data_IF_845700258387
#
_entry.id   IF_845700258387
#
_cell.length_a   1.000
_cell.length_b   1.000
_cell.length_c   1.000
_cell.angle_alpha   90.00
_cell.angle_beta   90.00
_cell.angle_gamma   90.00
#
_symmetry.space_group_name_H-M   'P 1'
#
loop_
_entity.id
_entity.type
_entity.pdbx_description
1 polymer ?
#
# COMPACT_ATOMS: atom_id res chain seq x y z
N UNK A 1 -24.88 10.73 -2.15
CA UNK A 1 -23.40 11.38 -1.74
C UNK A 1 -22.51 10.28 -3.31
N UNK A 2 -22.60 9.84 -4.03
CA UNK A 2 -21.92 9.48 -4.99
C UNK A 2 -21.38 10.79 -6.20
N UNK A 3 -21.96 11.61 -6.64
CA UNK A 3 -21.44 13.15 -7.59
C UNK A 3 -20.02 13.25 -7.18
N UNK A 4 -19.52 13.14 -5.51
CA UNK A 4 -17.93 13.97 -5.97
C UNK A 4 -16.57 12.58 -6.12
N UNK A 5 -17.53 11.49 -6.44
CA UNK A 5 -16.22 10.54 -6.33
C UNK A 5 -16.35 10.36 -7.54
N UNK A 6 -17.43 11.03 -9.06
CA UNK A 6 -17.27 10.88 -10.40
C UNK A 6 -16.56 11.86 -11.05
N UNK A 7 -16.60 13.01 -10.50
CA UNK A 7 -15.69 13.73 -10.32
C UNK A 7 -14.83 14.36 -10.04
N UNK A 8 -13.65 13.65 -9.10
CA UNK A 8 -13.10 12.93 -8.60
C UNK A 8 -12.02 12.16 -9.74
N UNK A 9 -12.97 10.70 -9.95
CA UNK A 9 -12.20 10.16 -11.09
C UNK A 9 -12.51 10.32 -12.82
N UNK A 10 -12.95 11.74 -12.64
CA UNK A 10 -13.14 12.12 -14.12
C UNK A 10 -11.74 13.17 -14.27
N UNK A 11 -11.33 13.93 -13.06
CA UNK A 11 -10.60 14.76 -13.11
C UNK A 11 -8.92 13.85 -12.96
N UNK A 12 -8.85 12.45 -12.22
CA UNK A 12 -7.77 11.79 -12.53
C UNK A 12 -7.79 11.33 -13.95
N UNK A 13 -9.02 10.66 -14.91
CA UNK A 13 -8.58 10.37 -15.98
C UNK A 13 -8.19 11.77 -16.95
N UNK A 14 -8.66 12.80 -16.85
CA UNK A 14 -8.24 13.77 -17.65
C UNK A 14 -6.94 14.33 -17.42
N UNK A 15 -6.27 14.23 -16.62
CA UNK A 15 -4.93 14.43 -15.54
C UNK A 15 -3.60 13.22 -16.51
N UNK A 16 -4.56 12.47 -16.00
CA UNK A 16 -3.80 11.09 -17.48
C UNK A 16 -4.08 11.37 -18.90
N UNK A 17 -4.60 11.49 -19.63
CA UNK A 17 -4.83 12.32 -20.98
C UNK A 17 -4.62 13.38 -21.41
N UNK A 18 -4.07 14.24 -20.45
CA UNK A 18 -3.58 15.76 -20.46
C UNK A 18 -2.19 15.22 -20.88
N UNK A 19 -1.16 14.23 -19.84
CA UNK A 19 0.23 14.24 -19.72
C UNK A 19 0.48 13.09 -21.23
N UNK A 20 -0.44 13.02 -21.88
CA UNK A 20 0.40 12.58 -23.33
C UNK A 20 0.79 13.06 -24.10
N UNK A 21 0.47 14.38 -24.20
CA UNK A 21 0.54 15.36 -25.48
C UNK A 21 1.98 16.87 -25.07
N UNK A 22 2.64 16.18 -24.41
CA UNK A 22 3.87 17.36 -23.95
C UNK A 22 5.07 16.50 -24.97
N UNK A 23 5.00 16.89 -26.19
CA UNK A 23 6.37 16.59 -27.21
C UNK A 23 7.45 17.36 -26.40
N UNK A 24 8.27 16.88 -26.37
CA UNK A 24 9.41 17.60 -26.22
C UNK A 24 10.05 17.72 -27.06
N UNK A 25 10.12 19.48 -27.46
CA UNK A 25 11.24 19.91 -28.78
C UNK A 25 12.53 19.82 -27.81
N UNK A 26 13.65 18.90 -28.93
CA UNK A 26 14.78 18.78 -29.00
C UNK A 26 15.88 20.00 -29.45
N UNK A 27 16.90 20.85 -28.43
CA UNK A 27 17.12 21.81 -29.09
C UNK A 27 18.09 21.18 -30.65
N UNK A 28 17.76 22.11 -31.88
CA UNK A 28 18.12 22.09 -32.62
C UNK A 28 20.41 22.37 -32.53
N UNK A 29 20.49 21.48 -32.68
CA UNK A 29 22.24 21.37 -33.24
C UNK A 29 23.12 20.04 -33.59
N UNK A 30 23.32 20.52 -34.48
CA UNK A 30 23.76 19.35 -35.49
C UNK A 30 25.19 18.99 -34.79
N UNK A 31 25.17 17.97 -34.74
CA UNK A 31 26.26 17.15 -34.56
C UNK A 31 25.83 15.92 -35.87
N UNK A 32 26.46 15.37 -37.18
CA UNK A 32 26.43 14.55 -37.93
C UNK A 32 27.08 13.14 -37.20
N UNK A 33 26.40 12.41 -36.74
CA UNK A 33 26.93 11.03 -36.80
C UNK A 33 26.57 10.24 -37.79
N UNK A 34 27.40 9.02 -38.25
CA UNK A 34 26.86 8.29 -39.26
C UNK A 34 25.43 7.42 -38.76
N UNK A 35 24.62 7.61 -39.38
CA UNK A 35 23.18 6.71 -39.20
C UNK A 35 23.72 5.21 -39.53
N UNK A 36 24.45 4.56 -38.02
CA UNK A 36 24.16 3.74 -37.78
C UNK A 36 22.70 2.90 -38.19
N UNK A 37 21.91 2.46 -39.41
CA UNK A 37 20.93 1.80 -38.97
C UNK A 37 20.48 0.82 -38.26
N UNK A 38 20.84 1.29 -37.02
CA UNK A 38 20.41 0.44 -35.59
C UNK A 38 19.06 -0.27 -36.01
N UNK A 39 18.91 -1.29 -36.02
CA UNK A 39 17.17 -1.82 -36.41
C UNK A 39 16.61 -1.76 -35.04
N UNK A 40 15.98 -0.75 -34.51
CA UNK A 40 15.17 0.14 -33.90
C UNK A 40 14.31 -1.26 -33.44
N UNK A 41 14.74 -1.92 -31.97
CA UNK A 41 13.95 -2.88 -31.36
C UNK A 41 12.83 -2.73 -31.88
N UNK A 42 11.89 -3.62 -32.25
CA UNK A 42 10.07 -3.48 -32.22
C UNK A 42 9.68 -3.97 -30.95
N UNK A 43 8.49 -3.22 -30.40
CA UNK A 43 7.97 -3.45 -29.57
C UNK A 43 7.83 -4.85 -28.82
N UNK A 44 7.91 -5.74 -29.67
CA UNK A 44 7.38 -7.23 -29.51
C UNK A 44 8.89 -7.42 -28.84
N UNK A 45 10.02 -7.22 -29.63
CA UNK A 45 11.43 -7.36 -28.87
C UNK A 45 11.25 -7.17 -27.22
N UNK A 46 11.03 -5.84 -27.75
CA UNK A 46 11.46 -5.46 -25.81
C UNK A 46 10.05 -6.42 -24.90
N UNK A 47 9.16 -6.41 -25.34
CA UNK A 47 7.91 -7.15 -24.30
C UNK A 47 8.67 -8.67 -24.52
N UNK A 48 9.18 -9.51 -25.24
CA UNK A 48 10.08 -10.74 -25.30
C UNK A 48 11.38 -10.61 -24.17
N UNK A 49 12.04 -9.59 -24.56
CA UNK A 49 13.13 -9.34 -23.11
C UNK A 49 12.48 -9.26 -21.66
N UNK A 50 11.34 -9.01 -21.46
CA UNK A 50 10.98 -8.39 -20.16
C UNK A 50 9.58 -9.78 -19.73
N UNK A 51 9.51 -10.30 -20.58
CA UNK A 51 8.41 -11.65 -20.60
C UNK A 51 8.62 -12.20 -19.44
N UNK A 52 9.88 -12.31 -19.27
CA UNK A 52 9.91 -13.29 -17.09
C UNK A 52 9.89 -12.54 -16.45
N UNK A 53 10.18 -11.07 -16.41
CA UNK A 53 9.86 -10.17 -15.07
C UNK A 53 8.35 -9.72 -15.38
N UNK A 54 7.70 -9.50 -16.49
CA UNK A 54 6.10 -9.54 -16.36
C UNK A 54 5.59 -10.68 -15.91
N UNK A 55 6.12 -11.87 -16.33
CA UNK A 55 5.17 -13.59 -15.77
C UNK A 55 5.87 -13.35 -14.11
N UNK A 56 6.97 -12.74 -13.75
CA UNK A 56 6.89 -13.01 -12.28
C UNK A 56 6.00 -12.28 -11.25
N UNK A 57 5.76 -10.93 -11.96
CA UNK A 57 5.30 -10.00 -11.35
C UNK A 57 3.42 -10.48 -11.31
N UNK A 58 3.13 -10.96 -12.39
CA UNK A 58 1.92 -11.45 -12.71
C UNK A 58 1.75 -12.44 -11.33
N UNK A 59 2.97 -13.85 -11.07
CA UNK A 59 2.63 -15.26 -10.35
C UNK A 59 2.54 -14.28 -9.42
N UNK A 60 3.23 -13.70 -8.73
CA UNK A 60 3.46 -12.92 -7.31
C UNK A 60 2.21 -12.46 -7.34
N UNK A 61 1.71 -11.41 -7.56
CA UNK A 61 0.21 -10.61 -7.84
C UNK A 61 -0.95 -11.75 -7.78
N UNK A 62 -1.10 -12.68 -8.38
CA UNK A 62 -1.26 -13.94 -8.00
C UNK A 62 -1.61 -14.68 -6.89
N UNK A 63 -0.21 -14.70 -6.17
CA UNK A 63 0.11 -15.57 -5.02
C UNK A 63 -0.59 -14.54 -3.81
N UNK A 64 -0.13 -13.07 -4.06
CA UNK A 64 -0.72 -12.23 -3.27
C UNK A 64 -2.19 -12.12 -3.24
N UNK A 65 -3.12 -12.27 -4.28
CA UNK A 65 -4.62 -11.89 -4.25
C UNK A 65 -5.27 -13.39 -3.66
N UNK A 66 -4.29 -14.75 -4.11
CA UNK A 66 -4.66 -15.81 -3.73
C UNK A 66 -4.74 -15.73 -2.00
N UNK A 67 -3.70 -15.79 -1.33
CA UNK A 67 -3.17 -14.99 0.37
C UNK A 67 -4.14 -14.24 0.24
N UNK A 68 -4.84 -13.36 0.02
CA UNK A 68 -6.20 -12.45 0.36
C UNK A 68 -7.16 -12.98 0.32
N UNK A 69 -8.19 -13.43 -1.19
CA UNK A 69 -9.26 -14.08 -1.01
C UNK A 69 -9.19 -15.48 -0.02
N UNK A 70 -8.48 -16.07 0.45
CA UNK A 70 -8.43 -17.31 1.03
C UNK A 70 -8.37 -16.94 2.65
N UNK A 71 -7.91 -15.93 2.69
CA UNK A 71 -7.49 -15.52 4.52
C UNK A 71 -6.79 -16.27 5.30
N UNK A 72 -5.76 -17.18 4.51
CA UNK A 72 -5.02 -18.05 5.69
C UNK A 72 -3.92 -17.86 5.86
N UNK A 73 -3.40 -18.01 7.31
CA UNK A 73 -2.48 -17.39 7.95
C UNK A 73 -1.19 -17.52 7.39
N UNK A 74 -1.34 -19.59 6.99
CA UNK A 74 0.12 -19.76 6.63
C UNK A 74 0.42 -19.27 5.55
N UNK A 75 -0.72 -18.95 4.27
CA UNK A 75 -0.70 -18.41 2.98
C UNK A 75 -0.06 -16.74 3.42
N UNK A 76 -0.36 -15.82 3.96
CA UNK A 76 -0.52 -14.66 4.09
C UNK A 76 1.07 -14.51 4.29
N UNK A 77 1.89 -15.36 5.36
CA UNK A 77 3.40 -15.04 6.07
C UNK A 77 4.11 -15.85 4.75
N UNK A 78 3.67 -16.90 3.98
CA UNK A 78 4.64 -16.81 3.07
C UNK A 78 4.68 -15.82 1.92
N UNK A 79 3.12 -15.19 1.49
CA UNK A 79 3.02 -14.06 0.56
C UNK A 79 4.17 -12.85 1.12
N UNK A 80 4.35 -12.54 2.24
CA UNK A 80 5.13 -11.08 2.98
C UNK A 80 6.46 -11.95 2.87
N UNK A 81 6.83 -12.86 3.12
CA UNK A 81 8.63 -13.65 2.63
C UNK A 81 8.84 -13.20 1.33
N UNK A 82 7.79 -14.26 0.36
CA UNK A 82 7.91 -13.52 -1.05
C UNK A 82 8.49 -12.35 -1.55
N UNK A 83 7.70 -11.41 -0.64
CA UNK A 83 7.71 -9.61 -1.21
C UNK A 83 8.86 -9.69 -0.60
N UNK A 84 9.18 -9.68 0.45
CA UNK A 84 10.48 -8.77 1.55
C UNK A 84 11.85 -9.54 -0.25
N UNK A 85 11.60 -11.05 -0.06
CA UNK A 85 12.66 -11.64 -1.28
C UNK A 85 12.34 -10.99 -2.47
N UNK A 86 11.50 -11.10 -3.23
CA UNK A 86 11.15 -10.91 -4.63
C UNK A 86 11.39 -9.40 -5.19
N UNK A 87 10.30 -8.76 -4.29
CA UNK A 87 10.03 -7.21 -4.41
C UNK A 87 11.26 -6.51 -3.88
N UNK A 88 11.74 -6.51 -2.66
CA UNK A 88 12.35 -6.03 -1.96
C UNK A 88 13.87 -6.40 -2.45
N UNK A 89 14.83 -7.29 -2.06
CA UNK A 89 15.94 -7.53 -2.05
C UNK A 89 16.38 -8.02 -3.66
N UNK A 90 15.31 -9.16 -4.30
CA UNK A 90 15.57 -9.05 -5.89
C UNK A 90 15.99 -8.28 -6.68
N UNK A 91 14.43 -7.22 -6.92
CA UNK A 91 13.97 -6.92 -7.79
C UNK A 91 13.90 -5.16 -7.22
N UNK A 92 13.91 -5.09 -6.18
CA UNK A 92 14.00 -3.74 -5.86
C UNK A 92 12.93 -3.02 -5.89
N UNK A 93 11.59 -3.42 -6.67
CA UNK A 93 10.84 -2.41 -7.69
C UNK A 93 9.62 -1.86 -6.98
N UNK A 94 10.31 -1.47 -5.45
CA UNK A 94 9.42 -0.94 -4.79
C UNK A 94 8.76 0.53 -5.09
N UNK A 95 7.17 0.18 -5.30
CA UNK A 95 6.65 1.93 -5.61
C UNK A 95 6.71 2.82 -4.34
N UNK A 96 7.08 3.63 -5.02
CA UNK A 96 7.46 5.05 -4.67
C UNK A 96 6.66 6.89 -4.79
N UNK A 97 6.62 7.73 -3.64
CA UNK A 97 6.18 8.68 -3.93
C UNK A 97 6.39 9.45 -5.28
N UNK A 98 7.88 9.26 -5.35
CA UNK A 98 8.68 9.74 -6.47
C UNK A 98 8.08 9.23 -7.58
N UNK A 99 8.02 7.99 -7.85
CA UNK A 99 7.23 7.29 -9.25
C UNK A 99 5.90 8.29 -9.41
N UNK A 100 4.96 8.71 -8.74
CA UNK A 100 4.10 9.36 -8.61
C UNK A 100 4.28 10.70 -9.18
N UNK A 101 5.33 11.62 -8.68
CA UNK A 101 5.54 12.74 -8.87
C UNK A 101 5.97 12.81 -10.25
N UNK A 102 7.01 11.84 -10.29
CA UNK A 102 7.74 11.54 -12.10
C UNK A 102 6.23 11.48 -12.76
N UNK A 103 5.02 11.00 -12.61
CA UNK A 103 4.17 11.23 -14.00
C UNK A 103 3.66 12.08 -13.88
N UNK A 104 3.50 13.55 -12.64
CA UNK A 104 3.24 14.79 -13.06
C UNK A 104 4.37 15.55 -13.83
N UNK A 105 5.25 14.86 -13.38
CA UNK A 105 6.50 15.34 -14.30
C UNK A 105 6.84 15.31 -15.38
N UNK A 106 6.04 14.62 -16.38
CA UNK A 106 6.37 13.87 -17.39
C UNK A 106 7.89 12.95 -17.57
N UNK A 107 7.95 13.10 -16.39
CA UNK A 107 9.49 12.15 -16.28
C UNK A 107 9.30 11.02 -15.89
N UNK A 108 9.02 10.13 -16.67
CA UNK A 108 8.25 8.46 -16.46
C UNK A 108 9.49 7.80 -16.94
N UNK A 109 9.72 6.48 -16.21
CA UNK A 109 10.55 5.73 -16.77
C UNK A 109 10.37 5.05 -18.36
N UNK A 110 10.72 5.33 -19.16
CA UNK A 110 10.35 4.77 -20.22
C UNK A 110 9.93 2.89 -20.39
N UNK A 111 8.70 3.13 -20.95
CA UNK A 111 8.03 2.13 -20.92
C UNK A 111 8.68 0.24 -20.89
N UNK A 112 9.13 0.99 -22.18
CA UNK A 112 10.56 -0.67 -22.74
C UNK A 112 11.13 -0.60 -22.12
N UNK A 113 11.39 -0.23 -20.89
CA UNK A 113 13.06 -0.70 -19.98
C UNK A 113 12.10 -1.09 -18.36
N UNK A 114 10.79 -0.95 -18.44
CA UNK A 114 10.38 -1.48 -16.92
C UNK A 114 8.72 -1.18 -17.08
N UNK A 115 8.41 -2.18 -18.02
CA UNK A 115 6.73 -2.91 -17.74
C UNK A 115 6.39 -3.64 -17.06
N UNK A 116 7.26 -4.78 -16.21
CA UNK A 116 6.65 -5.13 -14.80
C UNK A 116 6.38 -4.54 -13.97
N UNK A 117 7.30 -2.69 -13.44
CA UNK A 117 6.81 -1.74 -13.09
C UNK A 117 5.73 -1.05 -12.96
N UNK A 118 5.09 -0.64 -14.31
CA UNK A 118 3.73 0.09 -14.90
C UNK A 118 2.58 -1.54 -14.52
N UNK A 119 2.94 -3.04 -14.75
CA UNK A 119 1.96 -3.58 -14.25
C UNK A 119 1.94 -3.31 -12.36
N UNK A 120 3.04 -4.02 -12.19
CA UNK A 120 2.83 -3.58 -9.92
C UNK A 120 2.16 -2.12 -10.08
N UNK A 121 1.85 -1.04 -10.28
CA UNK A 121 1.51 0.17 -10.44
C UNK A 121 -0.11 0.80 -10.70
N UNK A 122 -0.02 -0.46 -12.17
CA UNK A 122 -1.73 -0.66 -12.39
C UNK A 122 -2.30 -1.87 -11.30
N UNK A 123 -1.63 -2.77 -11.13
CA UNK A 123 -2.37 -3.78 -9.94
C UNK A 123 -2.86 -2.55 -8.74
N UNK A 124 -1.48 -1.77 -7.90
CA UNK A 124 -1.53 -0.97 -6.86
C UNK A 124 -2.77 -0.50 -6.80
N UNK A 125 -3.15 0.18 -8.06
CA UNK A 125 -3.75 1.34 -8.04
C UNK A 125 -5.32 0.53 -8.12
N UNK A 126 -5.66 -0.45 -9.17
CA UNK A 126 -7.05 -1.02 -9.13
C UNK A 126 -7.64 -1.86 -8.30
N UNK A 127 -6.24 -2.45 -7.29
CA UNK A 127 -7.28 -3.07 -6.46
C UNK A 127 -7.29 -2.23 -5.08
N UNK A 128 -6.61 -0.88 -4.55
CA UNK A 128 -6.37 0.06 -3.84
C UNK A 128 -8.01 0.81 -4.06
N UNK A 129 -8.46 0.77 -5.36
CA UNK A 129 -9.82 1.28 -5.66
C UNK A 129 -11.39 0.42 -5.24
N UNK A 130 -10.60 -0.95 -5.91
CA UNK A 130 -11.26 -2.10 -5.76
C UNK A 130 -11.52 -2.63 -4.26
N UNK A 131 -10.50 -2.91 -3.38
CA UNK A 131 -10.42 -3.67 -2.26
C UNK A 131 -10.03 -2.91 -0.92
N UNK A 132 -9.18 -1.29 -1.24
CA UNK A 132 -8.14 -0.64 -0.56
C UNK A 132 -7.05 -1.15 -0.48
N UNK A 133 -6.10 -0.55 1.00
CA UNK A 133 -4.75 -0.92 0.79
C UNK A 133 -4.18 -2.22 0.41
N UNK A 134 -4.60 -3.15 -0.06
CA UNK A 134 -3.97 -4.45 -0.77
C UNK A 134 -2.83 -4.71 -0.53
N UNK A 135 -1.80 -3.41 -1.43
CA UNK A 135 -0.22 -2.96 -1.82
C UNK A 135 -0.19 -3.14 -0.38
N UNK A 136 -0.22 -2.59 0.34
CA UNK A 136 0.65 -2.23 1.78
C UNK A 136 0.83 -3.14 2.78
N UNK A 137 -0.44 -4.44 2.76
CA UNK A 137 -0.71 -5.49 3.46
C UNK A 137 0.08 -6.64 2.81
N UNK A 138 0.53 -6.61 1.52
CA UNK A 138 0.69 -8.06 1.19
C UNK A 138 1.40 -7.77 -0.03
N UNK A 139 2.39 -6.64 -0.54
CA UNK A 139 3.15 -6.56 -1.95
C UNK A 139 4.10 -6.22 -1.47
N UNK A 140 4.12 -4.72 -0.57
CA UNK A 140 5.08 -4.06 -0.38
C UNK A 140 5.91 -4.84 0.44
N UNK A 141 7.08 -4.74 0.04
CA UNK A 141 8.45 -5.64 0.91
C UNK A 141 8.47 -4.89 2.46
N UNK A 142 8.02 -3.39 2.31
CA UNK A 142 8.90 -3.02 3.09
C UNK A 142 7.68 -2.98 4.64
N UNK A 143 6.24 -2.77 4.58
CA UNK A 143 5.27 -3.26 5.05
C UNK A 143 4.64 -4.61 5.47
N UNK A 144 5.69 -5.36 5.03
CA UNK A 144 5.75 -7.19 4.67
C UNK A 144 6.82 -7.70 6.11
N UNK A 145 7.79 -6.85 5.80
CA UNK A 145 9.03 -6.73 6.69
C UNK A 145 8.65 -6.10 8.31
N UNK A 146 8.07 -5.26 8.63
CA UNK A 146 7.64 -4.81 9.77
C UNK A 146 6.41 -5.43 10.20
N UNK A 147 5.07 -6.24 9.46
CA UNK A 147 4.45 -7.12 9.68
C UNK A 147 4.88 -8.31 10.47
N UNK A 148 6.39 -8.83 9.73
CA UNK A 148 7.13 -10.00 10.36
C UNK A 148 7.43 -9.20 11.58
N UNK A 149 8.24 -8.29 11.58
CA UNK A 149 8.78 -7.63 12.48
C UNK A 149 7.94 -7.93 13.93
N UNK A 150 6.59 -7.32 13.43
CA UNK A 150 5.22 -7.01 14.75
C UNK A 150 5.26 -8.97 15.01
N UNK A 151 5.31 -9.62 14.54
CA UNK A 151 5.37 -10.80 14.90
C UNK A 151 6.28 -11.88 16.00
N UNK A 152 7.22 -11.11 15.33
CA UNK A 152 8.88 -12.26 15.93
C UNK A 152 8.95 -10.99 17.91
N UNK A 153 8.39 -9.72 17.95
CA UNK A 153 8.98 -8.86 18.94
C UNK A 153 7.78 -9.96 19.58
N UNK A 154 7.74 -9.89 21.51
CA UNK A 154 7.35 -9.66 22.53
C UNK A 154 6.31 -8.75 22.62
N UNK A 155 4.93 -8.88 22.82
CA UNK A 155 3.77 -7.45 23.19
C UNK A 155 4.15 -7.01 24.21
N UNK A 156 5.01 -7.65 24.84
CA UNK A 156 5.59 -6.84 26.72
C UNK A 156 6.30 -5.63 26.22
N UNK A 157 7.31 -5.87 25.03
CA UNK A 157 7.64 -4.51 24.70
C UNK A 157 6.88 -3.14 23.81
N UNK A 158 6.06 -3.67 23.59
CA UNK A 158 4.80 -2.43 22.72
C UNK A 158 3.94 -2.09 23.30
N UNK A 159 4.65 -0.32 23.03
CA UNK A 159 3.83 0.93 23.11
C UNK A 159 2.61 0.84 22.83
N UNK A 160 1.26 0.91 23.74
CA UNK A 160 0.06 1.21 23.35
C UNK A 160 -0.24 2.75 23.18
N UNK A 161 -0.25 2.95 21.86
CA UNK A 161 -0.40 4.55 21.57
C UNK A 161 -1.86 4.82 21.76
N UNK A 162 -1.52 5.48 23.14
CA UNK A 162 -3.11 6.32 23.50
C UNK A 162 -3.94 6.83 21.70
N UNK A 163 -5.47 6.55 21.91
CA UNK A 163 -6.19 7.44 20.33
C UNK A 163 -5.79 8.54 20.30
N UNK A 164 -5.86 9.64 20.98
CA UNK A 164 -5.72 10.83 21.09
C UNK A 164 -5.03 11.29 20.25
N UNK A 165 -3.43 10.57 20.55
CA UNK A 165 -1.88 10.90 20.01
C UNK A 165 -2.29 10.00 18.67
N UNK A 166 -2.66 8.57 18.56
CA UNK A 166 -3.11 7.87 17.31
C UNK A 166 -3.41 9.27 16.11
N UNK A 167 -4.69 9.17 16.26
CA UNK A 167 -5.47 10.42 15.93
C UNK A 167 -4.61 11.58 15.18
N UNK A 168 -3.89 12.09 15.81
CA UNK A 168 -3.29 12.93 15.29
C UNK A 168 -1.78 12.92 14.64
N UNK A 169 -1.00 11.72 15.29
CA UNK A 169 0.07 11.36 14.28
C UNK A 169 -0.33 10.91 13.14
N UNK A 170 -1.86 10.59 13.03
CA UNK A 170 -1.85 9.88 11.57
C UNK A 170 -2.20 10.79 10.37
N UNK A 171 -2.17 12.23 11.12
CA UNK A 171 -1.96 13.52 10.08
C UNK A 171 -0.53 13.95 9.63
N UNK A 172 0.53 13.45 10.24
CA UNK A 172 1.89 13.25 9.74
C UNK A 172 2.49 13.36 8.31
N UNK A 173 1.89 11.79 8.30
CA UNK A 173 2.00 11.30 6.75
C UNK A 173 1.55 12.24 5.74
N UNK A 174 0.58 12.75 5.93
CA UNK A 174 -0.50 13.97 4.82
C UNK A 174 0.84 15.02 4.85
N UNK A 175 0.77 15.47 5.79
CA UNK A 175 1.91 16.40 5.95
C UNK A 175 2.93 16.32 5.42
N UNK A 176 3.42 15.43 5.77
CA UNK A 176 4.68 15.06 5.05
C UNK A 176 5.04 14.38 3.04
N UNK A 177 3.14 13.99 2.82
CA UNK A 177 3.27 14.24 1.08
C UNK A 177 3.16 15.17 0.86
N UNK A 178 2.49 16.48 1.13
CA UNK A 178 1.95 17.63 1.04
C UNK A 178 3.33 17.97 0.86
N UNK A 179 4.23 18.16 2.03
CA UNK A 179 5.73 19.24 2.17
C UNK A 179 6.32 18.27 1.01
N UNK A 180 6.22 17.16 0.67
CA UNK A 180 7.22 16.46 -0.42
C UNK A 180 6.56 16.92 -2.05
N UNK A 181 5.60 17.00 -2.35
CA UNK A 181 4.77 17.67 -3.17
C UNK A 181 5.19 18.87 -3.35
N UNK A 182 5.23 19.38 -2.40
CA UNK A 182 5.46 21.29 -2.09
C UNK A 182 7.16 21.45 -2.92
N UNK A 183 7.77 20.62 -2.12
CA UNK A 183 9.81 20.36 -2.57
C UNK A 183 9.86 19.97 -4.12
N UNK A 184 8.79 19.52 -4.40
CA UNK A 184 8.86 18.65 -5.83
C UNK A 184 8.35 19.82 -6.89
N UNK A 185 7.56 20.41 -6.33
CA UNK A 185 6.91 21.17 -7.50
C UNK A 185 7.76 22.64 -7.58
N UNK A 186 8.54 22.65 -6.83
CA UNK A 186 9.18 23.77 -6.55
C UNK A 186 10.53 23.16 -7.25
N UNK A 187 11.42 22.31 -6.57
CA UNK A 187 13.12 22.07 -7.59
C UNK A 187 13.32 21.30 -8.38
N UNK A 188 11.84 20.37 -8.77
CA UNK A 188 11.71 19.43 -9.87
C UNK A 188 13.27 18.20 -9.78
N UNK A 189 13.53 18.44 -7.99
CA UNK A 189 14.28 17.70 -7.46
C UNK A 189 13.99 16.29 -6.95
N UNK A 190 14.14 14.96 -7.51
CA UNK A 190 13.94 13.54 -6.48
C UNK A 190 15.10 13.61 -5.41
N UNK A 191 15.94 14.56 -4.90
CA UNK A 191 17.22 14.09 -4.19
C UNK A 191 16.70 14.09 -2.12
N UNK A 192 15.36 14.13 -2.30
CA UNK A 192 15.30 14.60 -1.05
C UNK A 192 14.44 12.72 -0.72
N UNK A 193 14.10 11.62 -1.56
CA UNK A 193 13.70 10.65 -1.38
C UNK A 193 14.44 9.79 -0.35
N UNK A 194 15.91 9.61 -0.46
CA UNK A 194 16.24 9.15 0.39
C UNK A 194 15.99 9.39 1.94
N UNK A 195 15.26 10.29 1.97
CA UNK A 195 15.86 10.76 3.49
C UNK A 195 14.17 10.58 4.24
N UNK A 196 13.06 10.47 2.89
CA UNK A 196 11.42 10.57 3.21
C UNK A 196 11.29 8.86 3.31
N UNK A 197 11.87 8.18 2.32
CA UNK A 197 11.63 6.60 1.80
C UNK A 197 12.84 5.97 2.11
N UNK A 198 12.67 5.07 3.18
CA UNK A 198 13.60 4.16 3.56
C UNK A 198 13.36 2.85 2.51
N UNK A 199 12.73 3.15 1.17
CA UNK A 199 12.93 1.79 0.41
C UNK A 199 14.24 1.59 -0.15
N UNK A 200 15.32 1.77 -0.23
CA UNK A 200 16.46 2.17 -0.66
C UNK A 200 17.36 1.33 0.43
N UNK A 201 17.03 0.76 1.56
CA UNK A 201 17.09 -0.88 2.36
C UNK A 201 17.03 -1.67 1.46
N UNK A 202 16.32 -1.63 0.55
CA UNK A 202 16.41 -3.30 -0.34
C UNK A 202 17.52 -3.03 -1.32
N UNK A 203 17.98 -1.48 -1.53
CA UNK A 203 18.86 -1.32 -3.00
C UNK A 203 20.63 -1.81 -1.93
N UNK A 204 21.44 -2.22 -3.27
CA UNK A 204 23.11 -2.47 -2.71
C UNK A 204 23.48 -1.29 -3.19
N UNK A 205 23.01 -0.13 -3.46
CA UNK A 205 23.90 1.32 -3.45
C UNK A 205 24.38 1.90 -2.14
N UNK A 206 25.58 2.48 -2.44
CA UNK A 206 26.80 3.01 -1.01
C UNK A 206 25.76 4.35 -0.65
N UNK A 207 25.34 4.11 0.36
CA UNK A 207 24.30 4.96 1.35
C UNK A 207 25.47 6.16 2.46
N UNK A 208 24.81 6.93 2.88
CA UNK A 208 25.81 8.06 3.83
C UNK A 208 25.22 7.42 5.02
N UNK A 209 26.59 7.67 5.76
CA UNK A 209 26.49 6.86 7.33
C UNK A 209 25.15 7.31 8.22
N UNK A 210 24.58 8.57 7.98
CA UNK A 210 23.37 9.39 7.97
C UNK A 210 22.11 8.17 7.85
N UNK A 211 22.09 8.32 6.78
CA UNK A 211 21.05 7.43 6.14
C UNK A 211 20.87 5.76 7.20
N UNK A 212 22.27 5.52 6.78
CA UNK A 212 22.01 4.06 8.06
C UNK A 212 21.49 3.91 9.33
N UNK A 213 21.97 5.29 9.99
CA UNK A 213 21.50 5.29 11.50
C UNK A 213 20.05 6.28 11.35
N UNK A 214 19.81 6.70 10.61
CA UNK A 214 18.21 7.02 10.26
C UNK A 214 17.08 5.52 10.28
N UNK A 215 18.06 5.11 9.63
CA UNK A 215 17.11 3.85 9.34
C UNK A 215 17.05 2.85 10.46
N UNK A 216 18.31 2.20 11.48
CA UNK A 216 18.23 2.11 12.22
C UNK A 216 17.55 2.22 13.89
N UNK A 217 17.37 3.44 13.52
CA UNK A 217 16.43 4.52 14.77
C UNK A 217 14.94 4.34 14.22
N UNK A 218 14.29 4.53 13.24
CA UNK A 218 13.15 3.74 12.17
C UNK A 218 12.84 2.10 12.98
N UNK A 219 13.80 1.19 12.53
CA UNK A 219 13.88 0.19 12.62
C UNK A 219 13.34 -0.28 14.15
N UNK A 220 14.39 0.56 15.12
CA UNK A 220 14.25 0.00 16.81
C UNK A 220 13.31 0.67 16.71
N UNK A 221 12.27 2.16 16.87
CA UNK A 221 11.32 2.64 17.08
C UNK A 221 10.05 1.73 16.60
N UNK A 222 10.21 1.04 15.75
CA UNK A 222 9.28 -0.49 15.05
C UNK A 222 9.04 -0.95 15.94
N UNK A 223 10.25 -1.45 16.80
CA UNK A 223 10.01 -2.68 17.71
C UNK A 223 8.71 -2.58 18.85
N UNK A 224 9.07 -0.75 18.65
CA UNK A 224 7.65 -0.42 20.35
C UNK A 224 6.72 0.02 19.70
N UNK A 225 6.82 0.63 18.20
CA UNK A 225 5.64 0.99 18.41
C UNK A 225 5.11 0.40 16.74
N UNK A 226 4.35 -0.49 16.58
CA UNK A 226 4.14 -1.78 15.61
C UNK A 226 3.55 -0.65 14.17
N UNK A 227 4.04 -1.04 13.03
CA UNK A 227 4.18 -0.54 11.96
C UNK A 227 4.00 1.01 11.48
N UNK A 228 5.58 1.59 12.60
CA UNK A 228 5.03 2.57 12.67
C UNK A 228 5.33 3.90 11.67
N UNK A 229 6.37 3.47 10.77
CA UNK A 229 6.58 4.00 9.32
C UNK A 229 5.59 4.11 8.66
N UNK A 230 4.94 3.20 8.41
CA UNK A 230 3.78 2.58 7.21
C UNK A 230 2.78 3.78 7.83
N UNK A 231 2.31 3.73 9.56
CA UNK A 231 1.33 4.49 9.82
C UNK A 231 1.01 5.94 9.78
N UNK A 232 2.47 6.45 10.40
CA UNK A 232 2.63 7.68 10.18
C UNK A 232 3.46 8.78 9.28
N UNK A 233 4.03 7.82 9.35
CA UNK A 233 5.54 8.49 8.42
C UNK A 233 5.35 8.28 6.37
N UNK A 234 4.89 7.26 6.24
CA UNK A 234 5.10 6.87 4.94
C UNK A 234 3.81 7.65 4.08
N UNK A 235 4.21 8.83 2.61
CA UNK A 235 4.22 9.66 2.16
C UNK A 235 3.00 8.90 0.85
N UNK A 236 3.62 7.23 0.63
CA UNK A 236 2.88 6.62 -0.63
C UNK A 236 1.57 5.92 0.31
N UNK A 237 1.84 5.94 1.64
CA UNK A 237 0.80 5.34 2.22
C UNK A 237 -0.54 6.40 2.83
N UNK A 238 -0.26 7.26 2.96
CA UNK A 238 -1.04 8.75 2.39
C UNK A 238 -1.75 8.30 1.13
N UNK A 239 -0.82 8.96 0.41
CA UNK A 239 -1.67 8.78 -1.20
C UNK A 239 -2.21 7.23 -1.72
N UNK A 240 -2.21 6.37 -1.17
CA UNK A 240 -3.17 5.08 -0.81
C UNK A 240 -4.24 5.37 -0.22
N UNK A 241 -3.83 5.74 1.33
CA UNK A 241 -5.26 6.16 1.76
C UNK A 241 -5.87 7.22 1.56
N UNK A 242 -5.65 8.33 0.88
CA UNK A 242 -6.49 9.02 -0.37
C UNK A 242 -7.40 8.40 -0.97
N UNK A 243 -6.99 7.54 -2.01
CA UNK A 243 -7.10 6.96 -2.79
C UNK A 243 -8.24 5.92 -2.59
N UNK A 244 -8.26 5.37 -0.86
CA UNK A 244 -8.93 4.24 -0.39
C UNK A 244 -9.95 4.52 -0.31
N UNK A 245 -10.36 6.41 -0.10
CA UNK A 245 -11.79 7.03 0.50
C UNK A 245 -12.79 6.19 -0.85
N UNK A 246 -12.37 6.11 -2.28
CA UNK A 246 -13.22 5.76 -3.59
C UNK A 246 -13.33 4.05 -3.47
N UNK A 247 -12.79 3.29 -2.17
CA UNK A 247 -12.89 2.07 -2.17
C UNK A 247 -14.56 1.27 -2.14
N UNK A 248 -14.50 0.71 -3.22
CA UNK A 248 -15.92 -0.39 -3.60
C UNK A 248 -15.93 -1.77 -2.69
N UNK A 249 -15.20 -2.86 -2.51
CA UNK A 249 -15.33 -3.32 -1.47
C UNK A 249 -14.80 -3.24 -0.44
N UNK A 250 -15.59 -2.78 0.27
CA UNK A 250 -15.61 -2.15 1.99
C UNK A 250 -15.83 -3.51 3.09
N UNK A 251 -15.39 -3.56 3.95
CA UNK A 251 -15.64 -4.19 5.54
C UNK A 251 -16.69 -4.12 5.72
N UNK A 252 -17.27 -4.71 5.75
CA UNK A 252 -18.45 -4.79 6.72
C UNK A 252 -18.68 -5.13 8.10
N UNK A 253 -18.60 -4.68 9.19
CA UNK A 253 -19.39 -5.41 10.43
C UNK A 253 -20.86 -4.99 10.98
N UNK A 254 -20.93 -5.44 11.73
CA UNK A 254 -22.76 -5.43 12.79
C UNK A 254 -22.47 -3.94 13.19
N UNK A 255 -23.50 -3.48 12.84
CA UNK A 255 -23.69 -1.74 13.40
C UNK A 255 -23.94 -1.80 15.37
N UNK A 256 -23.94 -3.14 15.94
CA UNK A 256 -24.09 -3.37 17.09
C UNK A 256 -22.23 -3.27 18.18
N UNK A 257 -21.05 -3.44 16.81
CA UNK A 257 -20.02 -4.02 17.57
C UNK A 257 -19.56 -2.90 18.54
N UNK A 258 -20.15 -2.08 19.01
CA UNK A 258 -19.65 -0.72 19.75
C UNK A 258 -18.71 -1.14 21.28
N UNK A 259 -19.64 -2.21 21.93
CA UNK A 259 -19.01 -2.32 23.03
C UNK A 259 -17.80 -3.70 23.11
N UNK A 260 -17.81 -4.53 22.49
CA UNK A 260 -16.79 -6.03 22.30
C UNK A 260 -15.08 -5.40 22.16
N UNK A 261 -14.72 -4.31 21.50
CA UNK A 261 -13.21 -3.78 21.49
C UNK A 261 -11.97 -4.74 20.83
N UNK A 262 -12.87 -6.12 20.60
CA UNK A 262 -11.52 -6.95 20.53
C UNK A 262 -11.07 -7.23 19.34
N UNK A 263 -11.46 -6.81 18.18
CA UNK A 263 -10.98 -6.61 17.14
C UNK A 263 -10.26 -5.26 16.78
N UNK A 264 -10.99 -4.19 17.67
CA UNK A 264 -10.00 -2.95 17.67
C UNK A 264 -8.81 -2.97 18.95
N UNK A 265 -8.38 -4.16 19.24
CA UNK A 265 -7.41 -4.39 20.14
C UNK A 265 -6.16 -5.01 19.38
N UNK A 266 -7.13 -6.03 18.35
CA UNK A 266 -6.35 -6.76 17.68
C UNK A 266 -5.56 -5.90 16.47
N UNK A 267 -6.02 -4.62 15.98
CA UNK A 267 -5.86 -4.16 15.09
C UNK A 267 -4.34 -3.18 15.10
N UNK A 268 -3.44 -3.78 15.05
CA UNK A 268 -1.92 -2.90 14.91
C UNK A 268 -2.09 -2.02 14.34
N UNK A 269 -2.62 -1.69 13.09
CA UNK A 269 -2.96 -0.72 12.12
C UNK A 269 -4.02 0.37 12.56
N UNK A 270 -4.39 0.40 13.66
CA UNK A 270 -5.50 1.19 14.21
C UNK A 270 -6.77 1.76 13.44
N UNK A 271 -7.12 0.80 12.53
CA UNK A 271 -8.18 1.61 11.26
C UNK A 271 -9.55 0.91 12.03
N UNK A 272 -9.55 0.57 12.79
CA UNK A 272 -10.99 0.10 13.61
C UNK A 272 -10.87 0.87 14.86
N UNK A 273 -12.46 1.53 14.36
CA UNK A 273 -13.22 2.90 15.58
C UNK A 273 -14.84 2.29 15.78
N UNK A 274 -14.86 1.30 16.67
CA UNK A 274 -15.83 0.79 16.99
C UNK A 274 -16.59 -0.38 15.98
N UNK A 275 -18.16 0.14 15.42
CA UNK A 275 -18.22 -0.56 14.73
C UNK A 275 -17.69 -0.43 12.94
N UNK A 276 -16.88 0.90 12.81
CA UNK A 276 -16.90 1.56 11.30
C UNK A 276 -14.95 1.26 11.38
N UNK A 277 -14.64 0.82 9.92
CA UNK A 277 -13.26 0.51 9.16
C UNK A 277 -12.75 1.99 9.07
N UNK A 278 -12.01 2.79 9.59
CA UNK A 278 -11.72 3.97 8.84
C UNK A 278 -10.62 3.06 7.68
N UNK A 279 -10.87 3.72 6.37
CA UNK A 279 -10.14 2.73 4.97
C UNK A 279 -9.04 3.68 4.57
N UNK A 280 -8.73 4.82 5.05
CA UNK A 280 -7.67 5.46 5.16
C UNK A 280 -6.52 5.01 5.37
N UNK A 281 -6.77 4.02 6.80
CA UNK A 281 -6.13 3.19 7.70
C UNK A 281 -5.46 1.63 7.78
N UNK A 282 -6.84 1.29 6.83
CA UNK A 282 -6.68 0.06 6.71
C UNK A 282 -6.08 -0.63 5.94
N UNK A 283 -5.04 -1.46 5.98
CA UNK A 283 -4.36 -2.08 4.77
C UNK A 283 -4.72 -3.51 4.39
N UNK A 284 -6.09 -3.98 4.95
CA UNK A 284 -6.61 -5.37 4.53
C UNK A 284 -5.51 -6.64 5.11
N UNK A 285 -5.21 -6.61 6.36
CA UNK A 285 -4.28 -7.53 6.98
C UNK A 285 -5.26 -8.60 7.48
N UNK A 286 -6.62 -8.69 7.33
CA UNK A 286 -7.67 -9.48 7.57
C UNK A 286 -7.12 -10.22 8.51
N UNK A 287 -6.90 -9.59 9.99
CA UNK A 287 -6.37 -10.56 11.14
C UNK A 287 -7.44 -10.22 11.67
N UNK A 288 -8.67 -9.12 11.74
CA UNK A 288 -9.94 -8.18 12.40
C UNK A 288 -11.33 -9.49 11.11
N UNK A 289 -11.09 -9.31 10.06
CA UNK A 289 -11.67 -10.16 9.85
C UNK A 289 -11.86 -11.96 9.96
N UNK A 290 -10.63 -12.18 10.13
CA UNK A 290 -10.52 -13.64 10.85
C UNK A 290 -10.96 -13.74 12.28
N UNK A 291 -10.76 -12.86 12.93
CA UNK A 291 -11.45 -13.11 14.27
C UNK A 291 -13.28 -12.57 14.62
N UNK A 292 -13.17 -11.90 13.42
CA UNK A 292 -15.10 -11.96 13.55
C UNK A 292 -15.77 -13.41 13.32
N UNK A 293 -14.55 -13.67 12.28
CA UNK A 293 -15.53 -15.31 11.41
C UNK A 293 -15.47 -16.02 12.71
N UNK A 294 -14.42 -15.94 13.69
CA UNK A 294 -14.79 -16.70 14.60
C UNK A 294 -15.17 -17.27 16.06
N UNK A 295 -15.97 -18.03 15.45
CA UNK A 295 -17.43 -18.18 16.48
C UNK A 295 -17.25 -18.12 17.81
N UNK A 296 -15.88 -18.96 17.97
CA UNK A 296 -15.32 -18.77 19.67
C UNK A 296 -14.52 -17.52 19.97
N UNK A 297 -14.34 -16.56 19.28
CA UNK A 297 -14.00 -15.19 19.94
C UNK A 297 -14.60 -14.29 19.94
N UNK A 298 -15.74 -14.30 18.82
CA UNK A 298 -16.39 -12.78 18.49
C UNK A 298 -18.28 -13.20 19.04
N UNK A 299 -18.27 -12.68 20.13
CA UNK A 299 -19.35 -12.60 20.66
C UNK A 299 -20.61 -12.52 19.38
N UNK A 300 -20.36 -11.89 18.75
CA UNK A 300 -21.62 -11.54 17.79
C UNK A 300 -22.53 -12.85 17.38
N UNK A 301 -21.65 -13.45 17.21
CA UNK A 301 -22.25 -15.31 16.53
C UNK A 301 -23.41 -15.41 17.61
N UNK A 302 -22.96 -15.74 18.89
CA UNK A 302 -23.53 -15.92 20.48
C UNK A 302 -24.85 -15.43 20.29
N UNK A 303 -24.71 -13.70 20.23
CA UNK A 303 -25.43 -12.71 20.40
C UNK A 303 -26.70 -13.06 19.50
N UNK A 304 -26.29 -13.20 18.38
CA UNK A 304 -27.35 -13.37 17.09
C UNK A 304 -27.77 -14.68 17.35
N UNK A 305 -27.09 -16.02 17.50
CA UNK A 305 -28.28 -17.34 17.82
C UNK A 305 -28.82 -16.83 19.32
N UNK A 306 -28.46 -16.29 20.32
CA UNK A 306 -29.28 -16.10 20.83
C UNK A 306 -31.42 -15.52 20.60
N UNK A 307 -30.86 -14.08 20.16
CA UNK A 307 -31.72 -13.28 19.36
C UNK A 307 -32.48 -14.21 18.76
N UNK A 308 -32.15 -14.78 17.56
CA UNK A 308 -33.14 -16.28 16.85
C UNK A 308 -34.11 -17.14 17.36
N UNK A 309 -33.49 -17.20 18.43
CA UNK A 309 -33.89 -18.62 19.11
C UNK A 309 -35.15 -17.57 20.30
N UNK A 310 -34.50 -16.80 21.03
CA UNK A 310 -35.90 -15.80 21.62
C UNK A 310 -37.04 -15.66 19.95
N UNK A 311 -36.51 -15.60 19.79
CA UNK A 311 -37.53 -14.95 18.20
C UNK A 311 -38.18 -15.89 17.68
N UNK A 312 -37.90 -17.47 17.44
CA UNK A 312 -38.34 -18.42 17.42
C UNK A 312 -39.48 -18.74 18.33
N UNK A 313 -39.05 -18.78 19.60
CA UNK A 313 -39.62 -18.97 20.98
C UNK A 313 -41.17 -18.37 21.04
N UNK A 314 -40.84 -16.96 20.50
CA UNK A 314 -41.87 -16.27 20.34
C UNK A 314 -42.80 -16.65 19.86
N UNK A 315 -42.60 -16.95 18.48
CA UNK A 315 -43.19 -17.12 17.34
C UNK A 315 -44.02 -18.66 17.25
N UNK A 316 -43.49 -19.21 18.25
CA UNK A 316 -44.39 -20.46 18.47
C UNK A 316 -45.31 -20.86 19.43
N UNK A 317 -45.39 -19.54 20.53
CA UNK A 317 -45.81 -19.36 21.64
C UNK A 317 -47.37 -18.31 21.58
N UNK A 318 -47.53 -17.91 20.28
CA UNK A 318 -48.39 -17.34 19.12
C UNK A 318 -49.66 -18.58 18.57
#
# INVERSE_FOLDING_TARGET
MIPAARHLLLAFICVIAFGANVTAQAPAGGFDFPEEEQDQPTWQDDIRAQAVDVGLVVAFSALAFTSFFLKSRRLKYVTLGASVIYIGFWKSTLLSIVNVFGLFGGNLPIVRYSLAWYLLAAITVVSTVLWGRVYCGRICAFGALTQVMDRVVPSKWRIKVPRAVEDRAAWIKYGILAGVLAYFIVTRDPLIYPYVEPFWLFGIYGKTPVLYTMLALLLVATVFVPNLYCRFLCPLGAFLGILSKLTVFRIKRWSECKTCRICEKACEWGAIRGPRIVMTECVRCDDCERLYADEKKCPHHRIIFYRNRQAAAAAQGR
#
